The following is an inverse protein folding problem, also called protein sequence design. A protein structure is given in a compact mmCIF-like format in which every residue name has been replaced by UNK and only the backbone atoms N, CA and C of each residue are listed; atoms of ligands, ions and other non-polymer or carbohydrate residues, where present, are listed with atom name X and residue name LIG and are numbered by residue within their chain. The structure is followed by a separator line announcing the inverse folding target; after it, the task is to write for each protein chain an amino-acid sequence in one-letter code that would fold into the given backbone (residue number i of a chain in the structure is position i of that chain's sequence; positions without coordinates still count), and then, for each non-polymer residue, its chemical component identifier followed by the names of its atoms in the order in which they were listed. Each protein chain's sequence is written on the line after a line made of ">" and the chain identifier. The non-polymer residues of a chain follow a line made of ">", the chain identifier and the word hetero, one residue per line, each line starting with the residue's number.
data_IF_797055521052
#
_entry.id   IF_797055521052
#
_cell.length_a   1.000
_cell.length_b   1.000
_cell.length_c   1.000
_cell.angle_alpha   90.00
_cell.angle_beta   90.00
_cell.angle_gamma   90.00
#
_symmetry.space_group_name_H-M   'P 1'
#
loop_
_entity.id
_entity.type
_entity.pdbx_description
1 polymer ?
#
# COMPACT_ATOMS: atom_id res chain seq x y z
N UNK A 1 43.89 -26.94 12.04
CA UNK A 1 42.46 -26.83 11.40
C UNK A 1 41.47 -25.62 11.22
N UNK A 2 41.12 -25.43 11.95
CA UNK A 2 40.54 -24.04 12.28
C UNK A 2 40.71 -23.11 11.98
N UNK A 3 42.20 -22.92 12.13
CA UNK A 3 42.03 -21.49 11.47
C UNK A 3 42.74 -21.33 10.34
N UNK A 4 42.93 -22.35 9.22
CA UNK A 4 42.78 -22.11 8.17
C UNK A 4 41.70 -22.25 7.25
N UNK A 5 40.00 -23.03 7.49
CA UNK A 5 38.86 -22.44 7.48
C UNK A 5 38.65 -21.39 7.63
N UNK A 6 38.85 -20.61 8.80
CA UNK A 6 38.59 -19.11 8.62
C UNK A 6 39.45 -18.17 7.97
N UNK A 7 40.38 -18.26 7.25
CA UNK A 7 41.50 -18.04 6.09
C UNK A 7 40.46 -18.26 5.05
N UNK A 8 40.12 -18.97 4.59
CA UNK A 8 39.43 -19.49 3.47
C UNK A 8 38.28 -18.97 3.31
N UNK A 9 37.23 -18.64 4.60
CA UNK A 9 36.34 -18.04 4.65
C UNK A 9 36.76 -16.09 4.24
N UNK A 10 37.31 -15.69 4.82
CA UNK A 10 37.73 -14.54 4.64
C UNK A 10 38.04 -14.22 3.22
N UNK A 11 38.69 -15.21 2.79
CA UNK A 11 39.32 -15.00 1.01
C UNK A 11 37.57 -15.04 0.48
N UNK A 12 36.73 -16.15 0.69
CA UNK A 12 35.51 -16.34 -0.32
C UNK A 12 34.97 -15.33 -0.12
N UNK A 13 35.06 -14.64 0.93
CA UNK A 13 34.01 -13.07 1.71
C UNK A 13 34.30 -12.28 0.53
N UNK A 14 35.40 -11.77 0.74
CA UNK A 14 35.97 -10.87 -0.02
C UNK A 14 35.78 -10.98 -1.96
N UNK A 15 35.95 -12.14 -2.33
CA UNK A 15 35.63 -12.55 -3.71
C UNK A 15 34.05 -12.32 -3.99
N UNK A 16 33.28 -12.65 -2.92
CA UNK A 16 31.98 -12.45 -3.36
C UNK A 16 31.36 -10.88 -3.15
N UNK A 17 32.23 -10.03 -2.44
CA UNK A 17 32.15 -8.60 -2.11
C UNK A 17 32.00 -8.35 -3.29
N UNK A 18 33.76 -8.61 -3.77
CA UNK A 18 34.18 -7.86 -5.45
C UNK A 18 32.91 -8.18 -6.63
N UNK A 19 32.37 -9.36 -6.30
CA UNK A 19 31.19 -10.03 -7.33
C UNK A 19 29.89 -9.18 -7.25
N UNK A 20 29.29 -8.79 -6.31
CA UNK A 20 28.43 -8.06 -5.65
C UNK A 20 28.60 -6.52 -6.23
N UNK A 21 29.97 -5.78 -5.51
CA UNK A 21 30.44 -4.36 -6.28
C UNK A 21 29.88 -4.24 -7.68
N UNK A 22 30.89 -5.19 -8.64
CA UNK A 22 30.34 -5.33 -10.33
C UNK A 22 29.33 -5.63 -10.94
N UNK A 23 28.48 -6.41 -10.07
CA UNK A 23 27.40 -7.45 -10.35
C UNK A 23 27.65 -8.57 -11.18
N UNK A 24 28.71 -8.52 -11.75
CA UNK A 24 29.91 -9.92 -12.54
C UNK A 24 31.15 -9.96 -11.68
N UNK A 25 31.19 -11.80 -11.89
CA UNK A 25 32.86 -11.99 -11.41
C UNK A 25 33.66 -11.00 -12.35
N UNK A 26 34.89 -10.92 -11.45
CA UNK A 26 36.03 -9.91 -12.29
C UNK A 26 36.84 -10.16 -13.40
N UNK A 27 36.77 -11.69 -13.03
CA UNK A 27 37.68 -12.91 -13.93
C UNK A 27 36.86 -12.44 -15.61
N UNK A 28 35.67 -12.25 -15.72
CA UNK A 28 34.56 -12.22 -16.97
C UNK A 28 34.88 -10.79 -17.57
N UNK A 29 35.05 -10.22 -16.78
CA UNK A 29 35.81 -8.77 -17.38
C UNK A 29 36.86 -8.70 -18.14
N UNK A 30 38.05 -9.30 -17.12
CA UNK A 30 39.45 -9.19 -17.88
C UNK A 30 39.11 -10.75 -19.22
N UNK A 31 38.13 -11.96 -19.14
CA UNK A 31 38.12 -12.50 -20.44
C UNK A 31 37.47 -11.93 -21.44
N UNK A 32 36.62 -11.23 -21.47
CA UNK A 32 35.74 -10.07 -22.41
C UNK A 32 36.84 -9.14 -23.00
N UNK A 33 37.99 -8.72 -22.19
CA UNK A 33 38.83 -7.82 -22.34
C UNK A 33 39.72 -8.74 -23.77
N UNK A 34 40.02 -9.88 -23.34
CA UNK A 34 41.49 -10.67 -24.18
C UNK A 34 40.17 -11.32 -25.59
N UNK A 35 39.81 -11.12 -25.69
CA UNK A 35 37.80 -11.61 -26.57
C UNK A 35 38.14 -10.09 -27.50
N UNK A 36 37.61 -9.23 -26.74
CA UNK A 36 37.87 -7.97 -27.59
C UNK A 36 39.40 -7.44 -28.34
N UNK A 37 40.45 -8.11 -27.69
CA UNK A 37 41.85 -7.69 -28.31
C UNK A 37 42.06 -8.60 -29.58
N UNK A 38 41.68 -9.22 -29.09
CA UNK A 38 41.77 -10.86 -30.46
C UNK A 38 40.81 -10.50 -31.75
N UNK A 39 39.70 -10.21 -31.46
CA UNK A 39 38.83 -9.32 -32.54
C UNK A 39 39.25 -8.35 -33.04
N UNK A 40 39.94 -7.67 -32.22
CA UNK A 40 40.63 -5.96 -32.68
C UNK A 40 41.72 -6.31 -33.42
N UNK A 41 42.35 -7.58 -32.86
CA UNK A 41 43.95 -8.13 -33.63
C UNK A 41 43.38 -7.83 -35.29
N UNK A 42 42.33 -8.85 -35.98
CA UNK A 42 41.85 -9.58 -37.03
C UNK A 42 41.15 -8.53 -37.84
N UNK A 43 40.53 -7.81 -37.12
CA UNK A 43 39.99 -6.49 -37.79
C UNK A 43 41.11 -5.16 -38.03
N UNK A 44 42.32 -5.34 -37.73
CA UNK A 44 42.96 -4.30 -37.47
C UNK A 44 44.07 -5.16 -38.60
N UNK A 45 44.17 -6.48 -38.65
CA UNK A 45 44.92 -7.10 -39.44
C UNK A 45 44.19 -6.96 -41.36
N UNK A 46 43.08 -7.13 -41.36
CA UNK A 46 42.48 -7.17 -42.78
C UNK A 46 42.26 -5.54 -42.95
N UNK A 47 42.20 -4.62 -42.13
CA UNK A 47 42.67 -2.95 -42.64
C UNK A 47 44.07 -2.51 -43.03
N UNK A 48 44.65 -3.17 -42.57
CA UNK A 48 46.33 -3.60 -42.75
C UNK A 48 46.69 -4.36 -44.12
N UNK A 49 45.97 -5.60 -44.37
CA UNK A 49 46.07 -6.12 -45.01
C UNK A 49 45.76 -4.90 -46.66
N UNK A 50 44.45 -4.37 -46.81
CA UNK A 50 43.82 -3.24 -47.89
C UNK A 50 44.58 -2.55 -47.83
N UNK A 51 45.73 -1.98 -46.61
CA UNK A 51 46.16 -0.77 -47.20
C UNK A 51 47.41 -1.14 -47.56
N UNK A 52 48.59 -2.76 -47.34
CA UNK A 52 49.55 -2.76 -48.19
C UNK A 52 49.41 -3.49 -49.97
N UNK A 53 47.75 -4.07 -49.58
CA UNK A 53 47.50 -4.61 -51.13
C UNK A 53 47.30 -3.63 -52.06
N UNK A 54 46.78 -1.85 -51.70
CA UNK A 54 46.61 -0.50 -52.14
C UNK A 54 48.23 -0.28 -52.69
N UNK A 55 49.05 -0.48 -51.70
CA UNK A 55 51.01 -0.09 -52.29
C UNK A 55 51.44 -0.50 -52.71
N UNK A 56 51.48 -2.06 -53.03
CA UNK A 56 52.46 -2.89 -53.95
C UNK A 56 51.77 -3.18 -55.44
N UNK A 57 52.71 -3.31 -56.12
CA UNK A 57 51.89 -3.12 -57.36
C UNK A 57 51.00 -4.78 -57.84
N UNK A 58 50.11 -4.46 -58.89
CA UNK A 58 49.43 -5.12 -59.42
C UNK A 58 49.23 -7.08 -59.74
N UNK A 59 50.74 -7.13 -59.95
CA UNK A 59 51.03 -8.45 -60.49
C UNK A 59 51.00 -9.41 -59.37
N UNK A 60 51.78 -9.10 -58.08
CA UNK A 60 51.42 -9.65 -56.85
C UNK A 60 51.07 -9.21 -55.57
N UNK A 61 50.97 -8.48 -55.79
CA UNK A 61 50.19 -7.50 -55.02
C UNK A 61 49.38 -8.47 -53.58
N UNK A 62 48.22 -8.89 -54.69
CA UNK A 62 47.71 -10.11 -53.01
C UNK A 62 48.23 -11.22 -52.61
N UNK A 63 48.76 -11.88 -53.38
CA UNK A 63 49.67 -12.82 -52.62
C UNK A 63 50.76 -12.22 -51.75
N UNK A 64 51.54 -11.54 -51.64
CA UNK A 64 52.53 -10.52 -50.91
C UNK A 64 51.35 -9.97 -49.64
N UNK A 65 50.53 -9.43 -50.07
CA UNK A 65 49.75 -8.31 -49.10
C UNK A 65 48.91 -9.84 -48.17
N UNK A 66 48.79 -10.44 -48.35
CA UNK A 66 48.37 -11.70 -47.66
C UNK A 66 48.90 -12.20 -46.87
N UNK A 67 49.91 -12.40 -47.61
CA UNK A 67 51.06 -13.71 -46.62
C UNK A 67 52.23 -12.83 -45.59
N UNK A 68 52.28 -11.80 -45.82
CA UNK A 68 52.90 -10.66 -45.15
C UNK A 68 52.07 -10.14 -43.81
N UNK A 69 51.12 -9.89 -44.08
CA UNK A 69 49.69 -9.29 -43.50
C UNK A 69 49.37 -10.85 -42.27
N UNK A 70 49.51 -12.04 -42.81
CA UNK A 70 49.07 -12.62 -41.98
C UNK A 70 50.11 -13.83 -41.32
N UNK A 71 51.34 -13.28 -41.59
CA UNK A 71 52.74 -13.44 -41.10
C UNK A 71 52.80 -12.23 -39.43
N UNK A 72 52.74 -10.99 -39.86
CA UNK A 72 52.53 -10.00 -38.79
C UNK A 72 51.18 -10.49 -38.04
N UNK A 73 50.29 -10.95 -38.21
CA UNK A 73 49.15 -10.96 -36.79
C UNK A 73 49.28 -12.79 -36.62
N UNK A 74 49.91 -13.56 -37.17
CA UNK A 74 50.16 -14.65 -36.14
C UNK A 74 51.43 -14.46 -35.47
N UNK A 75 52.18 -13.46 -35.62
CA UNK A 75 53.00 -12.86 -34.61
C UNK A 75 52.42 -12.05 -33.83
N UNK A 76 51.76 -11.17 -33.54
CA UNK A 76 51.05 -10.38 -33.09
C UNK A 76 50.10 -11.09 -32.36
N UNK A 77 49.52 -11.94 -31.96
CA UNK A 77 48.63 -12.97 -31.56
C UNK A 77 48.97 -13.78 -30.54
N UNK A 78 50.83 -14.61 -31.27
CA UNK A 78 51.31 -15.11 -29.91
C UNK A 78 51.68 -14.15 -28.45
N UNK A 79 52.11 -12.76 -29.45
CA UNK A 79 52.38 -11.56 -27.87
C UNK A 79 51.21 -11.22 -27.50
N UNK A 80 50.08 -10.83 -28.16
CA UNK A 80 48.98 -10.62 -27.27
C UNK A 80 48.10 -11.61 -26.18
N UNK A 81 48.73 -12.90 -26.57
CA UNK A 81 47.66 -13.91 -26.13
C UNK A 81 49.18 -14.06 -24.56
N UNK A 82 50.33 -13.58 -24.86
CA UNK A 82 51.34 -13.69 -23.76
C UNK A 82 51.29 -12.24 -22.72
N UNK A 83 51.11 -11.25 -23.69
CA UNK A 83 50.78 -10.05 -22.98
C UNK A 83 48.94 -10.44 -21.85
N UNK A 84 48.11 -10.82 -22.48
CA UNK A 84 47.07 -10.65 -22.34
C UNK A 84 47.11 -11.75 -20.90
N UNK A 85 47.85 -13.17 -21.50
CA UNK A 85 47.66 -13.97 -19.67
C UNK A 85 48.45 -13.45 -18.72
N UNK A 86 49.50 -12.44 -19.44
CA UNK A 86 50.29 -11.92 -17.76
C UNK A 86 48.94 -10.77 -17.22
N UNK A 87 48.80 -9.99 -17.95
CA UNK A 87 47.84 -9.24 -17.63
C UNK A 87 46.11 -9.56 -17.01
N UNK A 88 45.66 -10.75 -17.20
CA UNK A 88 44.96 -11.67 -16.32
C UNK A 88 45.63 -11.81 -15.10
N UNK A 89 46.73 -12.09 -14.94
CA UNK A 89 47.28 -12.26 -13.83
C UNK A 89 47.43 -11.42 -12.92
N UNK A 90 48.18 -9.95 -13.50
CA UNK A 90 48.26 -8.55 -12.66
C UNK A 90 46.47 -7.72 -12.21
N UNK A 91 45.50 -8.58 -13.01
CA UNK A 91 44.33 -7.61 -12.77
C UNK A 91 44.00 -8.72 -11.31
N UNK A 92 44.00 -9.71 -11.55
CA UNK A 92 43.78 -10.71 -9.92
C UNK A 92 44.44 -10.64 -9.28
N UNK A 93 45.71 -9.79 -9.36
CA UNK A 93 46.66 -10.23 -8.02
C UNK A 93 46.53 -8.82 -7.09
N UNK A 94 46.59 -7.90 -8.22
CA UNK A 94 46.58 -6.72 -8.25
C UNK A 94 45.71 -5.30 -7.90
N UNK A 95 44.40 -5.53 -9.06
CA UNK A 95 43.77 -4.78 -9.07
C UNK A 95 42.31 -5.35 -8.46
N UNK A 96 41.95 -6.56 -9.24
CA UNK A 96 40.69 -6.83 -8.32
C UNK A 96 41.05 -7.72 -7.19
N UNK A 97 41.50 -6.95 -5.90
CA UNK A 97 42.03 -7.72 -4.62
C UNK A 97 41.64 -6.49 -3.41
N UNK A 98 41.15 -7.30 -2.22
CA UNK A 98 40.84 -6.40 -1.51
C UNK A 98 41.50 -6.74 -0.07
N UNK A 99 41.87 -5.95 0.51
CA UNK A 99 42.73 -6.42 1.75
C UNK A 99 41.90 -6.68 2.80
N UNK A 100 42.41 -8.06 3.63
CA UNK A 100 41.48 -7.73 4.68
C UNK A 100 40.99 -6.79 5.76
N UNK A 101 42.11 -5.60 5.65
CA UNK A 101 42.24 -4.21 6.36
C UNK A 101 40.81 -3.51 5.73
N UNK A 102 40.89 -3.51 4.26
CA UNK A 102 39.90 -2.53 3.83
C UNK A 102 38.53 -3.35 3.94
N UNK A 103 38.85 -4.92 3.46
CA UNK A 103 37.16 -5.65 4.05
C UNK A 103 36.54 -5.48 4.78
N UNK A 104 37.09 -5.26 6.06
CA UNK A 104 36.27 -4.76 6.98
C UNK A 104 36.14 -3.36 6.90
N UNK A 105 36.35 -2.66 6.50
CA UNK A 105 35.76 -1.19 6.45
C UNK A 105 35.08 -0.80 5.42
N UNK A 106 34.83 -1.64 4.39
CA UNK A 106 34.03 -1.43 3.52
C UNK A 106 32.78 -1.76 3.60
N UNK A 107 32.03 -1.03 3.21
CA UNK A 107 30.61 -1.20 3.76
C UNK A 107 29.78 -0.94 1.90
N UNK A 108 29.17 -2.10 1.09
CA UNK A 108 28.49 -1.32 0.16
C UNK A 108 27.51 -1.03 0.62
N UNK A 109 26.74 -0.07 -0.45
CA UNK A 109 25.46 1.24 -0.40
C UNK A 109 24.31 0.42 0.24
N UNK A 110 24.13 -0.77 -0.54
CA UNK A 110 22.73 -1.71 -0.01
C UNK A 110 23.13 -2.59 1.24
N UNK A 111 24.37 -2.31 1.84
CA UNK A 111 24.83 -3.14 3.14
C UNK A 111 24.27 -2.32 4.16
N UNK A 112 24.33 -0.85 3.87
CA UNK A 112 24.15 0.04 4.93
C UNK A 112 22.91 0.10 5.55
N UNK A 113 22.83 0.13 7.09
CA UNK A 113 21.85 0.06 7.67
C UNK A 113 21.46 -1.59 8.05
N UNK A 114 21.75 -2.46 7.47
CA UNK A 114 21.39 -3.87 7.55
C UNK A 114 22.19 -4.21 8.60
N UNK A 115 21.77 -3.98 9.81
CA UNK A 115 22.11 -4.99 11.37
C UNK A 115 21.98 -6.17 11.35
N UNK A 116 22.80 -7.19 10.59
CA UNK A 116 22.25 -8.45 11.19
C UNK A 116 22.38 -9.01 12.39
N UNK A 117 23.06 -8.42 13.14
CA UNK A 117 23.39 -8.95 14.48
C UNK A 117 22.53 -8.72 15.50
N UNK A 118 21.08 -8.13 15.50
CA UNK A 118 20.21 -7.59 16.31
C UNK A 118 19.08 -8.77 16.27
N UNK A 119 18.38 -9.33 17.59
CA UNK A 119 17.12 -9.46 17.90
C UNK A 119 15.72 -9.50 17.39
N UNK A 120 16.23 -7.99 16.53
CA UNK A 120 15.06 -7.17 16.00
C UNK A 120 14.24 -8.32 14.97
N UNK A 121 15.12 -8.71 14.41
CA UNK A 121 14.06 -10.15 13.64
C UNK A 121 12.92 -10.64 14.05
N UNK A 122 12.84 -10.84 15.57
CA UNK A 122 11.62 -11.38 16.10
C UNK A 122 10.35 -10.10 16.48
N UNK A 123 11.07 -8.63 17.06
CA UNK A 123 10.16 -7.58 16.77
C UNK A 123 9.15 -6.87 15.68
N UNK A 124 10.18 -7.35 14.63
CA UNK A 124 8.91 -6.79 13.44
C UNK A 124 8.14 -7.41 13.29
N UNK A 125 7.86 -8.37 13.24
CA UNK A 125 6.11 -9.01 13.07
C UNK A 125 5.77 -8.18 14.13
N UNK A 126 6.06 -8.27 15.41
CA UNK A 126 5.21 -8.00 16.75
C UNK A 126 4.76 -6.33 16.74
N UNK A 127 5.30 -5.22 16.01
CA UNK A 127 5.47 -4.12 15.31
C UNK A 127 4.07 -4.09 14.86
N UNK A 128 4.53 -4.45 13.49
CA UNK A 128 3.68 -4.75 12.81
C UNK A 128 1.94 -5.02 12.87
N UNK A 129 2.38 -6.23 13.46
CA UNK A 129 0.66 -6.95 14.01
C UNK A 129 -0.19 -5.86 14.83
N UNK A 130 0.78 -4.84 15.58
CA UNK A 130 0.18 -4.20 16.26
C UNK A 130 -0.05 -2.58 15.93
N UNK A 131 0.25 -2.29 14.77
CA UNK A 131 -0.01 -1.68 14.10
C UNK A 131 -0.80 -1.89 12.87
N UNK A 132 -1.03 -3.10 12.70
CA UNK A 132 -2.51 -3.41 11.83
C UNK A 132 -3.89 -3.15 12.52
N UNK A 133 -3.75 -3.94 14.09
CA UNK A 133 -4.61 -3.71 15.14
C UNK A 133 -4.64 -2.76 15.32
N UNK A 134 -4.44 -1.52 15.48
CA UNK A 134 -4.85 -0.26 15.69
C UNK A 134 -5.54 0.90 14.31
N UNK A 135 -5.14 0.01 13.24
CA UNK A 135 -5.41 0.56 12.08
C UNK A 135 -6.35 -0.01 12.37
N UNK A 136 -7.24 -1.24 11.86
CA UNK A 136 -8.76 -2.05 12.41
C UNK A 136 -9.53 -1.11 13.37
N UNK A 137 -8.72 -0.86 14.62
CA UNK A 137 -9.43 -0.32 15.48
C UNK A 137 -9.92 1.08 15.12
N UNK A 138 -8.94 2.12 14.66
CA UNK A 138 -9.48 3.27 14.01
C UNK A 138 -10.06 3.31 12.82
N UNK A 139 -10.40 2.17 11.59
CA UNK A 139 -11.66 2.33 10.77
C UNK A 139 -13.07 1.68 11.82
N UNK A 140 -12.73 0.85 12.56
CA UNK A 140 -13.80 0.38 13.37
C UNK A 140 -14.83 1.91 14.03
N UNK A 141 -13.51 2.56 14.88
CA UNK A 141 -14.33 3.99 15.50
C UNK A 141 -14.51 4.77 14.28
N UNK A 142 -14.07 4.95 13.37
CA UNK A 142 -14.19 5.78 12.07
C UNK A 142 -16.20 5.70 12.00
N UNK A 143 -16.09 4.16 11.61
CA UNK A 143 -16.99 3.42 11.03
C UNK A 143 -18.46 3.71 11.87
N UNK A 144 -18.37 3.56 13.39
CA UNK A 144 -19.08 4.01 14.40
C UNK A 144 -19.94 5.89 14.13
N UNK A 145 -18.61 6.40 13.92
CA UNK A 145 -18.91 7.72 14.50
C UNK A 145 -19.69 8.31 12.70
N UNK A 146 -18.97 7.56 11.84
CA UNK A 146 -20.07 8.32 10.45
C UNK A 146 -21.50 7.41 11.00
N UNK A 147 -22.43 6.65 11.03
CA UNK A 147 -23.22 6.50 11.31
C UNK A 147 -23.93 6.60 12.87
N UNK A 148 -23.07 7.21 13.70
CA UNK A 148 -23.78 8.18 14.69
C UNK A 148 -23.60 9.83 13.99
N UNK A 149 -23.02 10.21 12.96
CA UNK A 149 -23.54 11.59 12.39
C UNK A 149 -24.81 11.44 11.67
N UNK A 150 -24.78 10.30 11.05
CA UNK A 150 -26.04 10.04 10.15
C UNK A 150 -27.55 9.92 10.78
N UNK A 151 -27.09 9.27 11.89
CA UNK A 151 -28.46 9.56 12.52
C UNK A 151 -28.72 10.54 13.82
N UNK A 152 -27.75 11.27 13.96
CA UNK A 152 -27.60 12.37 14.44
C UNK A 152 -28.44 13.53 13.43
N UNK A 153 -27.76 13.48 12.07
CA UNK A 153 -28.61 14.36 10.97
C UNK A 153 -30.31 14.02 10.72
N UNK A 154 -30.30 12.47 11.03
CA UNK A 154 -31.85 12.49 10.55
C UNK A 154 -32.65 13.08 11.94
N UNK A 155 -32.04 12.93 13.18
CA UNK A 155 -32.66 13.24 14.42
C UNK A 155 -32.91 15.39 14.35
N UNK A 156 -31.47 15.82 13.64
CA UNK A 156 -31.63 17.32 13.48
C UNK A 156 -32.87 17.80 12.69
N UNK A 157 -32.75 17.02 11.38
CA UNK A 157 -34.08 16.95 10.15
C UNK A 157 -35.14 16.89 10.77
N UNK A 158 -35.37 15.68 11.77
CA UNK A 158 -36.84 15.67 12.27
C UNK A 158 -37.16 17.01 13.37
N UNK A 159 -36.64 17.27 13.98
CA UNK A 159 -36.60 18.23 15.21
C UNK A 159 -36.46 19.85 14.23
N UNK A 160 -36.19 20.24 13.37
CA UNK A 160 -36.17 21.07 12.15
C UNK A 160 -37.59 21.06 11.62
N UNK A 161 -38.26 19.88 11.22
CA UNK A 161 -39.28 20.27 10.65
C UNK A 161 -40.54 19.62 11.53
N UNK A 162 -40.40 19.50 12.88
CA UNK A 162 -41.08 19.75 14.38
C UNK A 162 -41.21 21.51 14.15
N UNK A 163 -39.78 22.03 14.66
CA UNK A 163 -39.74 22.95 14.91
C UNK A 163 -40.27 24.56 13.84
N UNK A 164 -40.54 23.67 12.34
CA UNK A 164 -41.19 24.74 11.27
C UNK A 164 -42.48 24.00 10.76
N UNK A 165 -43.13 23.03 11.42
CA UNK A 165 -44.77 22.74 11.41
C UNK A 165 -45.14 23.48 12.47
N UNK A 166 -44.41 23.53 13.59
CA UNK A 166 -45.21 24.43 15.04
C UNK A 166 -44.75 26.31 15.04
N UNK A 167 -43.61 26.56 13.67
CA UNK A 167 -43.26 28.01 13.39
C UNK A 167 -44.54 28.93 13.65
N UNK A 168 -45.46 28.44 12.75
CA UNK A 168 -47.32 29.00 12.72
C UNK A 168 -47.09 29.35 14.29
N UNK A 169 -47.56 28.70 14.92
CA UNK A 169 -47.62 29.07 16.08
C UNK A 169 -47.22 29.96 16.86
N UNK A 170 -45.93 30.06 16.44
CA UNK A 170 -45.29 30.69 17.00
C UNK A 170 -45.61 32.63 15.90
N UNK A 171 -45.28 32.39 14.96
CA UNK A 171 -46.31 33.82 14.62
C UNK A 171 -47.38 34.05 14.59
N UNK A 172 -48.54 33.21 14.68
CA UNK A 172 -49.63 33.59 15.58
C UNK A 172 -50.19 33.81 16.80
N UNK A 173 -48.92 33.36 17.82
CA UNK A 173 -49.21 33.57 18.86
C UNK A 173 -48.46 35.13 18.56
N UNK A 174 -47.30 35.03 18.16
CA UNK A 174 -46.69 36.69 18.09
C UNK A 174 -47.88 37.78 17.63
N UNK A 175 -48.31 37.05 16.59
CA UNK A 175 -49.60 38.22 16.10
C UNK A 175 -51.07 38.30 17.19
N UNK A 176 -51.38 37.55 17.79
CA UNK A 176 -52.13 37.37 18.32
C UNK A 176 -52.36 37.75 19.95
N UNK A 177 -50.79 37.58 20.20
CA UNK A 177 -50.47 38.24 21.01
C UNK A 177 -50.18 40.23 21.44
N UNK A 178 -49.28 40.49 20.13
CA UNK A 178 -49.40 41.54 19.64
C UNK A 178 -48.26 42.45 21.21
N UNK A 179 -48.82 43.06 21.34
CA UNK A 179 -48.65 44.26 22.64
C UNK A 179 -49.24 43.46 23.49
N UNK A 180 -50.18 42.73 24.02
CA UNK A 180 -50.88 42.05 25.01
C UNK A 180 -49.99 41.97 26.38
N UNK A 181 -50.89 42.23 27.18
CA UNK A 181 -50.18 42.15 29.21
C UNK A 181 -49.94 40.22 28.88
N UNK A 182 -49.04 40.12 29.58
CA UNK A 182 -49.09 38.28 29.38
C UNK A 182 -49.57 37.39 30.33
N UNK A 183 -50.83 38.33 30.86
CA UNK A 183 -51.92 37.28 32.00
C UNK A 183 -53.25 37.56 30.76
N UNK A 184 -53.54 38.48 29.54
CA UNK A 184 -54.24 37.78 28.30
C UNK A 184 -53.92 37.09 27.52
N UNK A 185 -52.68 37.25 27.15
CA UNK A 185 -52.11 35.76 26.32
C UNK A 185 -52.34 34.86 26.84
N UNK A 186 -52.08 34.54 28.41
CA UNK A 186 -52.33 33.14 29.37
C UNK A 186 -53.99 33.32 29.22
N UNK A 187 -55.06 34.06 29.19
CA UNK A 187 -56.38 33.88 29.02
C UNK A 187 -56.55 33.13 27.89
N UNK A 188 -56.29 33.92 26.78
CA UNK A 188 -56.61 33.59 25.66
C UNK A 188 -55.94 32.15 25.20
N UNK A 189 -54.89 31.75 25.58
CA UNK A 189 -54.43 30.61 25.31
C UNK A 189 -54.80 29.32 25.67
N UNK A 190 -55.64 29.58 27.52
CA UNK A 190 -56.22 28.39 28.21
C UNK A 190 -57.95 28.42 27.34
N UNK A 191 -58.51 29.51 26.94
CA UNK A 191 -59.03 29.26 26.33
C UNK A 191 -59.37 28.77 25.16
N UNK A 192 -58.17 28.76 24.29
CA UNK A 192 -57.95 28.19 22.97
C UNK A 192 -57.35 26.26 23.00
N UNK A 193 -56.59 25.83 23.96
CA UNK A 193 -56.38 24.88 24.92
C UNK A 193 -57.34 24.21 24.65
N UNK A 194 -58.47 23.75 24.50
CA UNK A 194 -59.72 22.92 24.64
C UNK A 194 -60.24 22.56 23.42
N UNK A 195 -59.77 23.44 22.53
CA UNK A 195 -60.03 23.53 20.82
C UNK A 195 -58.91 22.77 20.57
N UNK A 196 -57.60 23.17 20.44
CA UNK A 196 -56.91 22.56 20.01
C UNK A 196 -56.58 20.86 20.60
N UNK A 197 -56.73 20.42 21.72
CA UNK A 197 -57.06 19.40 22.34
C UNK A 197 -58.11 18.39 21.65
N UNK A 198 -59.38 19.14 21.45
CA UNK A 198 -60.60 18.58 20.52
C UNK A 198 -60.02 18.51 19.02
N UNK A 199 -59.43 19.27 18.67
CA UNK A 199 -58.69 19.10 17.39
C UNK A 199 -57.86 17.86 17.02
N UNK A 200 -56.77 17.58 18.12
CA UNK A 200 -55.90 16.42 18.30
C UNK A 200 -56.58 14.93 18.28
N UNK A 201 -57.72 15.52 19.52
CA UNK A 201 -58.58 14.42 19.48
C UNK A 201 -58.89 13.47 18.17
N UNK A 202 -59.47 14.59 17.75
CA UNK A 202 -59.87 13.97 16.29
C UNK A 202 -58.65 13.39 15.37
N UNK A 203 -57.65 14.23 15.06
CA UNK A 203 -56.37 14.09 14.57
C UNK A 203 -56.12 12.10 14.89
N UNK A 204 -56.06 12.15 16.04
CA UNK A 204 -55.93 10.88 16.50
C UNK A 204 -56.33 9.95 16.38
N UNK A 205 -58.18 10.22 16.31
CA UNK A 205 -59.30 8.91 15.70
C UNK A 205 -58.86 8.72 14.18
N UNK A 206 -58.66 10.06 13.55
CA UNK A 206 -58.43 10.04 12.05
C UNK A 206 -56.96 8.60 12.02
N UNK A 207 -55.90 9.00 12.77
CA UNK A 207 -54.86 7.65 12.93
C UNK A 207 -54.06 8.23 11.37
N UNK A 208 -53.66 9.53 10.94
CA UNK A 208 -52.64 9.43 9.71
C UNK A 208 -51.45 9.07 10.06
N UNK A 209 -50.78 9.18 10.94
CA UNK A 209 -49.59 8.85 11.36
C UNK A 209 -48.89 7.55 11.74
N UNK A 210 -50.53 6.88 12.04
CA UNK A 210 -49.90 4.90 12.15
C UNK A 210 -49.79 4.70 10.71
N UNK A 211 -50.67 5.24 9.62
CA UNK A 211 -49.68 4.59 8.17
C UNK A 211 -48.46 5.57 8.08
N UNK A 212 -47.91 6.31 8.38
CA UNK A 212 -46.72 7.40 7.84
C UNK A 212 -45.48 6.52 8.78
N UNK A 213 -45.96 5.82 10.02
CA UNK A 213 -45.13 5.23 11.15
C UNK A 213 -44.82 3.40 11.40
N UNK A 214 -45.73 3.03 10.58
CA UNK A 214 -45.59 1.11 10.53
C UNK A 214 -45.23 1.31 9.35
N UNK A 215 -43.75 0.45 8.72
CA UNK A 215 -43.67 -0.26 7.49
C UNK A 215 -45.08 -1.32 7.41
N UNK A 216 -44.54 -1.33 5.91
CA UNK A 216 -46.09 -2.29 5.36
C UNK A 216 -46.19 -3.71 6.20
N UNK A 217 -47.12 -4.36 6.29
CA UNK A 217 -47.76 -5.38 6.94
C UNK A 217 -47.19 -6.64 6.21
N UNK A 218 -46.39 -6.77 6.17
CA UNK A 218 -45.92 -8.19 5.42
C UNK A 218 -45.91 -9.01 7.08
N UNK A 219 -46.20 -10.57 6.53
CA UNK A 219 -46.05 -11.62 7.92
C UNK A 219 -47.13 -11.53 9.24
N UNK A 220 -48.02 -12.59 8.35
CA UNK A 220 -49.08 -12.98 9.52
C UNK A 220 -48.14 -13.65 10.63
N UNK A 221 -48.09 -13.09 11.93
CA UNK A 221 -47.51 -13.66 13.34
C UNK A 221 -48.50 -13.33 14.17
N UNK A 222 -49.05 -14.59 15.15
CA UNK A 222 -49.68 -14.18 15.93
C UNK A 222 -49.34 -12.93 17.31
N UNK A 223 -49.93 -12.05 16.89
CA UNK A 223 -49.46 -10.89 18.31
C UNK A 223 -49.85 -11.05 19.70
N UNK A 224 -49.05 -11.48 20.20
CA UNK A 224 -49.13 -11.30 21.60
C UNK A 224 -48.78 -9.71 22.38
N UNK A 225 -50.23 -9.34 22.20
CA UNK A 225 -50.52 -7.64 21.97
C UNK A 225 -50.06 -6.88 23.55
N UNK A 226 -49.30 -7.51 24.25
CA UNK A 226 -49.16 -6.90 25.26
C UNK A 226 -47.24 -7.04 26.40
N UNK A 227 -46.58 -7.38 25.47
CA UNK A 227 -45.13 -7.46 25.76
C UNK A 227 -44.40 -6.02 26.06
N UNK A 228 -45.35 -4.83 25.56
CA UNK A 228 -44.73 -3.68 25.99
C UNK A 228 -45.70 -3.04 27.17
N UNK A 229 -46.40 -3.64 27.79
CA UNK A 229 -46.88 -2.86 28.89
C UNK A 229 -46.22 -3.57 29.86
N UNK A 230 -45.37 -4.72 30.05
CA UNK A 230 -45.26 -5.74 30.95
C UNK A 230 -43.58 -4.76 31.43
N UNK A 231 -43.03 -4.09 31.03
CA UNK A 231 -41.87 -2.90 31.31
C UNK A 231 -41.12 -3.27 30.42
N UNK A 232 -39.47 -2.41 30.25
CA UNK A 232 -38.27 -2.32 29.12
C UNK A 232 -37.72 -3.38 29.06
N UNK A 233 -37.79 -4.36 29.82
CA UNK A 233 -36.34 -5.29 30.26
C UNK A 233 -37.31 -6.81 29.48
N UNK A 234 -38.63 -6.60 29.09
CA UNK A 234 -39.57 -7.72 28.80
C UNK A 234 -40.13 -7.57 27.09
N UNK A 235 -40.35 -6.15 26.89
CA UNK A 235 -40.02 -5.74 25.77
C UNK A 235 -38.39 -5.48 24.88
N UNK A 236 -37.47 -5.30 25.36
CA UNK A 236 -36.18 -5.35 25.16
C UNK A 236 -35.68 -7.47 24.67
N UNK A 237 -36.15 -8.18 25.69
CA UNK A 237 -36.54 -9.63 25.55
C UNK A 237 -36.98 -9.96 24.27
N UNK A 238 -38.43 -9.75 23.95
CA UNK A 238 -39.34 -9.77 23.08
C UNK A 238 -39.19 -9.50 21.61
N UNK A 239 -38.34 -8.25 22.15
CA UNK A 239 -37.59 -7.54 20.68
C UNK A 239 -36.49 -8.39 19.51
N UNK A 240 -35.20 -8.82 21.02
CA UNK A 240 -34.42 -9.62 20.76
C UNK A 240 -34.84 -10.90 19.98
N UNK A 241 -35.83 -11.42 20.74
CA UNK A 241 -36.52 -12.63 20.18
C UNK A 241 -37.37 -12.86 18.74
N UNK A 242 -37.73 -11.45 18.49
CA UNK A 242 -38.10 -11.45 17.10
C UNK A 242 -37.22 -11.09 16.16
N UNK A 243 -36.46 -10.29 16.43
CA UNK A 243 -35.37 -10.24 15.21
C UNK A 243 -34.12 -11.56 15.24
N UNK A 244 -34.32 -12.16 16.37
CA UNK A 244 -33.70 -13.94 16.14
C UNK A 244 -34.27 -14.87 15.29
N UNK A 245 -35.55 -14.93 14.95
CA UNK A 245 -36.55 -15.30 14.56
C UNK A 245 -37.02 -15.23 13.27
N UNK A 246 -36.73 -13.15 13.13
CA UNK A 246 -36.60 -13.15 11.65
C UNK A 246 -35.37 -13.50 11.07
N UNK A 247 -34.25 -13.35 11.66
CA UNK A 247 -32.98 -13.80 11.12
C UNK A 247 -32.93 -15.30 10.44
N UNK A 248 -33.75 -16.20 11.57
CA UNK A 248 -33.57 -17.66 11.24
C UNK A 248 -34.63 -17.80 10.05
N UNK A 249 -35.89 -17.17 9.72
CA UNK A 249 -36.69 -17.40 8.58
C UNK A 249 -36.02 -16.69 7.36
N UNK A 250 -35.03 -16.27 7.12
CA UNK A 250 -33.99 -15.28 6.26
C UNK A 250 -32.89 -16.24 5.85
N UNK A 251 -32.88 -17.22 6.83
CA UNK A 251 -31.63 -18.17 6.27
C UNK A 251 -32.00 -19.43 5.72
N UNK A 252 -33.25 -19.81 5.33
CA UNK A 252 -33.84 -20.95 4.90
C UNK A 252 -33.99 -20.29 3.38
#
# INVERSE_FOLDING_TARGET
>A
MAESTARDAEAAHRHVMLTELFGMHPRAIVDALVVHANEHLYLLGAKLEEQVRALLPADQAERDAEQGVHAITTLLENVIDYIMDAFELFCMDSVFVITPAQSRRMTLSHHRGLDLRGETQERIPDAEHALRRRIASARATQHRLAQAEQAAHVRLQRAEAVRSAYAFFGVEAKRALGDASPVDAAHKVTLAVPKVLAALERLRAERPLAHALLPAPDAEHPVDQRAWEKGRDEYLNWEAHRIIASMRAHSS
#
